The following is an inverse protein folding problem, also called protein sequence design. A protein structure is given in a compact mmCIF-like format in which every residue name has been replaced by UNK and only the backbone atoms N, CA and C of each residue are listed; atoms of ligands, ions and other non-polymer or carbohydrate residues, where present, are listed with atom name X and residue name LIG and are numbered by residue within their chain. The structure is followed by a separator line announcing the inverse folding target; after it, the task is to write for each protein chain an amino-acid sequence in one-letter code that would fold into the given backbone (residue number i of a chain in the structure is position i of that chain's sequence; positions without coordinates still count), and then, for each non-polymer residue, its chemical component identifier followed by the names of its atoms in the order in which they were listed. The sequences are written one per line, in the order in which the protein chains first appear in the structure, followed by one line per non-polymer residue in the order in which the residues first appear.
data_IF_014812008653
#
_entry.id   IF_014812008653
#
_cell.length_a   1.000
_cell.length_b   1.000
_cell.length_c   1.000
_cell.angle_alpha   90.00
_cell.angle_beta   90.00
_cell.angle_gamma   90.00
#
_symmetry.space_group_name_H-M   'P 1'
#
loop_
_entity.id
_entity.type
_entity.pdbx_description
1 polymer ?
#
# COMPACT_ATOMS: atom_id res chain seq x y z
N UNK A 1 -7.29 15.06 2.28
CA UNK A 1 -6.12 16.07 2.18
C UNK A 1 -4.64 14.87 2.05
N UNK A 2 -3.91 14.88 1.88
CA UNK A 2 -3.20 14.15 1.52
C UNK A 2 -2.04 14.25 2.43
N UNK A 3 -1.23 13.82 3.43
CA UNK A 3 -0.35 14.28 4.26
C UNK A 3 0.55 15.19 3.47
N UNK A 4 1.58 15.81 4.43
CA UNK A 4 2.29 16.50 3.86
C UNK A 4 4.04 15.97 4.41
N UNK A 5 4.46 16.15 3.20
CA UNK A 5 5.74 14.84 3.23
C UNK A 5 6.36 15.06 4.76
N UNK A 6 6.06 15.89 5.23
CA UNK A 6 6.96 16.17 6.68
C UNK A 6 6.15 15.33 7.76
N UNK A 7 5.12 15.41 7.71
CA UNK A 7 3.95 14.49 8.62
C UNK A 7 4.50 13.09 8.48
N UNK A 8 4.30 12.72 7.27
CA UNK A 8 4.59 11.62 6.60
C UNK A 8 6.09 11.12 7.21
N UNK A 9 7.63 11.68 7.16
CA UNK A 9 8.50 11.52 8.06
C UNK A 9 8.17 10.83 9.60
N UNK A 10 7.78 11.93 9.92
CA UNK A 10 7.17 11.81 11.25
C UNK A 10 6.59 10.35 11.77
N UNK A 11 5.75 10.02 11.23
CA UNK A 11 5.25 8.89 11.29
C UNK A 11 5.42 7.78 10.77
N UNK A 12 6.68 7.73 9.93
CA UNK A 12 7.23 6.51 9.22
C UNK A 12 8.21 6.07 10.53
N UNK A 13 8.73 6.91 10.87
CA UNK A 13 9.75 7.04 12.27
C UNK A 13 9.61 6.48 13.76
N UNK A 14 8.13 6.64 13.57
CA UNK A 14 7.33 6.47 14.45
C UNK A 14 6.82 4.91 14.30
N UNK A 15 6.30 4.37 13.24
CA UNK A 15 5.76 3.51 12.73
C UNK A 15 7.22 2.08 13.06
N UNK A 16 8.01 2.47 12.31
CA UNK A 16 9.29 1.64 12.09
C UNK A 16 9.99 1.31 13.64
N UNK A 17 9.59 2.42 14.55
CA UNK A 17 9.46 2.10 16.47
C UNK A 17 8.60 0.59 16.89
N UNK A 18 7.84 0.34 16.31
CA UNK A 18 6.75 -0.43 16.70
C UNK A 18 5.63 0.26 17.23
N UNK A 19 5.75 2.15 16.90
CA UNK A 19 3.92 2.16 17.15
C UNK A 19 2.49 1.79 15.97
N UNK A 20 1.89 1.08 16.33
CA UNK A 20 0.90 0.44 15.13
C UNK A 20 -0.11 1.68 14.99
N UNK A 21 -0.16 2.85 16.18
CA UNK A 21 -1.61 3.75 15.21
C UNK A 21 -0.34 4.60 14.43
N UNK A 22 1.01 4.73 14.66
CA UNK A 22 1.46 5.69 13.58
C UNK A 22 1.33 4.90 12.15
N UNK A 23 1.59 3.66 11.95
CA UNK A 23 0.97 2.63 10.66
C UNK A 23 -0.40 2.87 10.80
N UNK A 24 -1.35 2.97 11.57
CA UNK A 24 -2.68 3.13 10.95
C UNK A 24 -2.94 4.28 10.46
N UNK A 25 -2.68 5.53 11.14
CA UNK A 25 -2.74 6.75 10.41
C UNK A 25 -1.88 6.94 9.16
N UNK A 26 -1.23 5.92 8.71
CA UNK A 26 -0.76 6.17 7.39
C UNK A 26 -1.48 5.58 6.72
N UNK A 27 -2.23 4.41 7.36
CA UNK A 27 -3.68 3.52 6.52
C UNK A 27 -4.50 4.39 5.91
N UNK A 28 -5.15 5.08 6.85
CA UNK A 28 -6.01 5.79 6.91
C UNK A 28 -5.91 7.08 5.95
N UNK A 29 -4.40 7.78 6.23
CA UNK A 29 -4.21 8.31 4.67
C UNK A 29 -3.89 8.31 3.70
N UNK A 30 -3.84 7.05 3.33
CA UNK A 30 -3.50 6.24 1.97
C UNK A 30 -4.23 5.86 1.53
N UNK A 31 -5.49 5.06 1.94
CA UNK A 31 -6.46 4.26 1.56
C UNK A 31 -7.16 4.13 0.62
N UNK A 32 -7.38 5.66 0.33
CA UNK A 32 -8.68 5.68 -0.87
C UNK A 32 -7.58 5.60 -2.09
N UNK A 33 -6.44 6.22 -2.34
CA UNK A 33 -5.14 6.38 -3.52
C UNK A 33 -4.88 4.47 -3.57
N UNK A 34 -4.66 4.13 -2.71
CA UNK A 34 -3.90 2.75 -3.01
C UNK A 34 -5.49 1.59 -3.18
N UNK A 35 -6.64 1.93 -3.16
CA UNK A 35 -7.61 1.22 -3.13
C UNK A 35 -8.00 1.78 -4.97
N UNK A 36 -7.36 2.90 -5.04
CA UNK A 36 -8.00 3.31 -6.67
C UNK A 36 -7.38 3.23 -7.11
N UNK A 37 -5.48 2.73 -6.72
CA UNK A 37 -4.87 2.27 -7.78
C UNK A 37 -4.93 0.89 -7.84
N UNK A 38 -5.25 0.17 -7.26
CA UNK A 38 -5.40 -1.32 -7.32
C UNK A 38 -6.76 -1.43 -8.17
N UNK A 39 -7.81 -0.83 -8.01
CA UNK A 39 -8.98 -0.82 -8.77
C UNK A 39 -8.61 -0.92 -10.23
N UNK A 40 -7.89 0.37 -10.91
CA UNK A 40 -7.63 0.88 -12.12
C UNK A 40 -6.71 -0.74 -12.91
N UNK A 41 -6.03 -1.51 -11.82
CA UNK A 41 -5.58 -2.44 -12.49
C UNK A 41 -6.22 -3.80 -12.60
N UNK A 42 -6.89 -4.08 -11.53
CA UNK A 42 -8.22 -5.13 -11.39
C UNK A 42 -9.34 -4.90 -11.65
N UNK A 43 -9.66 -4.40 -12.16
CA UNK A 43 -10.92 -4.01 -12.66
C UNK A 43 -12.26 -4.15 -11.73
N UNK A 44 -11.54 -4.84 -10.36
CA UNK A 44 -12.54 -5.85 -9.43
C UNK A 44 -12.13 -5.06 -8.35
N UNK A 45 -13.64 -4.23 -7.47
CA UNK A 45 -13.36 -4.00 -6.36
C UNK A 45 -12.86 -4.80 -4.90
N UNK A 46 -13.44 -6.13 -5.07
CA UNK A 46 -13.01 -7.30 -4.22
C UNK A 46 -11.56 -7.63 -4.37
N UNK A 47 -11.05 -7.54 -5.98
CA UNK A 47 -9.56 -8.04 -5.96
C UNK A 47 -8.64 -6.52 -5.56
N UNK A 48 -9.13 -5.21 -5.78
CA UNK A 48 -8.59 -4.45 -5.49
C UNK A 48 -8.44 -4.36 -4.00
N UNK A 49 -9.83 -4.44 -3.20
CA UNK A 49 -9.85 -4.12 -1.61
C UNK A 49 -8.76 -5.15 -1.05
N UNK A 50 -8.70 -6.69 -2.14
CA UNK A 50 -7.79 -7.38 -1.32
C UNK A 50 -6.03 -7.20 -1.47
N UNK A 51 -5.72 -6.65 -3.00
CA UNK A 51 -4.59 -6.29 -3.23
C UNK A 51 -4.01 -4.92 -2.17
N UNK A 52 -4.58 -4.06 -2.15
CA UNK A 52 -4.95 -2.96 -1.20
C UNK A 52 -4.29 -3.29 0.14
N UNK A 53 -4.83 -4.67 1.03
CA UNK A 53 -4.79 -5.63 2.32
C UNK A 53 -3.61 -5.85 1.80
N UNK A 54 -2.72 -6.64 0.99
CA UNK A 54 -1.83 -6.81 1.00
C UNK A 54 -0.81 -6.00 0.85
N UNK A 55 -0.97 -5.26 0.18
CA UNK A 55 0.04 -4.02 -0.05
C UNK A 55 0.35 -3.00 0.74
N UNK A 56 -0.68 -3.10 2.12
CA UNK A 56 -0.47 -1.89 3.49
C UNK A 56 0.54 -3.38 3.96
N UNK A 57 -0.09 -4.68 3.94
CA UNK A 57 0.68 -5.91 5.28
C UNK A 57 2.29 -5.73 4.39
N UNK A 58 2.37 -5.84 3.46
CA UNK A 58 3.87 -5.68 2.96
C UNK A 58 4.76 -4.61 3.23
N UNK A 59 4.09 -3.63 2.98
CA UNK A 59 4.79 -2.36 3.22
C UNK A 59 5.27 -2.24 4.46
N UNK A 60 4.38 -2.34 5.52
CA UNK A 60 4.22 -2.61 7.02
C UNK A 60 5.50 -3.58 7.36
N UNK A 61 5.88 -4.51 6.75
CA UNK A 61 6.49 -5.77 7.22
C UNK A 61 8.46 -5.04 6.46
N UNK A 62 8.04 -4.14 5.15
CA UNK A 62 8.82 -3.73 4.59
C UNK A 62 9.86 -2.28 5.26
N UNK A 63 8.54 -1.56 6.06
CA UNK A 63 8.66 -0.31 6.48
C UNK A 63 10.65 -0.04 7.30
N UNK A 64 10.39 -0.84 8.29
CA UNK A 64 12.20 -0.91 8.47
C UNK A 64 12.82 -0.29 7.38
N UNK A 65 13.19 -0.87 6.57
CA UNK A 65 14.11 -0.70 5.44
C UNK A 65 13.54 0.68 4.69
N UNK A 66 12.61 1.14 4.97
CA UNK A 66 12.25 2.64 4.01
C UNK A 66 13.17 3.61 4.58
N UNK A 67 13.82 4.14 3.30
CA UNK A 67 14.59 5.43 3.40
C UNK A 67 14.73 6.58 4.32
N UNK A 68 14.73 7.00 5.15
CA UNK A 68 14.86 8.54 5.51
C UNK A 68 14.73 9.17 4.59
N UNK A 69 13.96 10.13 4.34
CA UNK A 69 13.93 11.16 3.06
C UNK A 69 13.20 11.06 1.76
N UNK A 70 13.21 9.67 1.26
CA UNK A 70 12.08 9.02 0.54
C UNK A 70 10.72 9.22 0.39
N UNK A 71 10.14 9.56 -0.46
CA UNK A 71 8.68 9.63 -0.31
C UNK A 71 7.51 8.54 -0.35
N UNK A 72 6.96 8.79 0.86
CA UNK A 72 6.11 7.67 1.26
C UNK A 72 5.22 6.36 -0.37
N UNK A 73 4.50 7.77 -0.59
CA UNK A 73 3.31 8.06 -2.02
C UNK A 73 3.83 6.98 -2.92
N UNK A 74 4.90 7.36 -3.72
CA UNK A 74 5.25 6.43 -4.61
C UNK A 74 5.69 4.84 -4.45
N UNK A 75 6.49 4.80 -3.52
CA UNK A 75 7.03 3.60 -2.63
C UNK A 75 5.97 2.69 -2.43
N UNK A 76 4.88 2.82 -1.33
CA UNK A 76 3.62 2.46 -1.39
C UNK A 76 2.53 2.06 -2.47
N UNK A 77 2.79 2.83 -3.55
CA UNK A 77 1.91 2.55 -4.72
C UNK A 77 2.19 1.48 -5.51
N UNK A 78 3.92 1.55 -5.75
CA UNK A 78 4.42 0.25 -6.21
C UNK A 78 4.45 -0.65 -5.71
N UNK A 79 4.13 -1.16 -4.29
CA UNK A 79 3.92 -2.49 -3.28
C UNK A 79 2.57 -2.84 -3.92
N UNK A 80 1.37 -2.14 -3.55
CA UNK A 80 0.22 -2.47 -4.25
C UNK A 80 0.24 -2.57 -5.85
N UNK A 81 0.51 -1.99 -6.71
CA UNK A 81 0.49 -1.68 -8.03
C UNK A 81 1.08 -3.23 -8.57
N UNK A 82 2.10 -3.78 -7.60
CA UNK A 82 2.24 -5.43 -8.05
C UNK A 82 1.56 -6.48 -6.82
N UNK A 83 1.17 -6.03 -6.37
CA UNK A 83 -0.59 -6.86 -5.77
C UNK A 83 -1.61 -7.19 -6.21
N UNK A 84 -1.65 -5.83 -6.89
CA UNK A 84 -2.91 -5.95 -8.11
C UNK A 84 -2.43 -6.62 -9.30
N UNK A 85 -1.60 -6.62 -9.73
CA UNK A 85 -0.83 -7.33 -11.52
C UNK A 85 -0.44 -9.02 -10.71
N UNK A 86 -0.20 -9.29 -9.68
CA UNK A 86 -0.33 -10.69 -9.16
C UNK A 86 -1.24 -11.21 -9.26
N UNK A 87 -2.36 -10.49 -8.91
CA UNK A 87 -3.78 -10.85 -8.75
C UNK A 87 -4.43 -11.33 -10.11
N UNK A 88 -4.45 -10.24 -10.87
CA UNK A 88 -4.88 -10.12 -12.44
C UNK A 88 -4.31 -11.75 -13.17
N UNK A 89 -2.91 -11.66 -12.90
CA UNK A 89 -2.61 -12.75 -13.47
C UNK A 89 -2.86 -14.05 -13.26
N UNK A 90 -2.88 -14.19 -11.77
CA UNK A 90 -3.58 -15.32 -11.14
C UNK A 90 -5.20 -16.00 -10.97
N UNK A 91 -5.91 -14.87 -11.35
CA UNK A 91 -7.48 -15.12 -11.73
C UNK A 91 -7.24 -15.06 -13.21
N UNK A 92 -6.27 -14.97 -14.53
CA UNK A 92 -6.41 -15.50 -15.66
C UNK A 92 -6.33 -16.68 -15.59
N UNK A 93 -5.40 -17.45 -14.61
CA UNK A 93 -5.33 -18.78 -14.81
C UNK A 93 -6.45 -19.58 -14.38
N UNK A 94 -7.12 -18.57 -13.53
CA UNK A 94 -8.20 -19.73 -13.16
C UNK A 94 -9.44 -19.87 -13.83
N UNK A 95 -9.12 -19.04 -15.08
CA UNK A 95 -10.31 -19.04 -16.24
C UNK A 95 -10.07 -20.10 -16.90
N UNK A 96 -8.65 -20.12 -17.23
CA UNK A 96 -8.13 -20.83 -18.67
C UNK A 96 -8.20 -22.66 -17.61
N UNK A 97 -8.72 -23.02 -16.51
CA UNK A 97 -8.77 -24.42 -16.63
C UNK A 97 -9.86 -24.74 -16.14
#
# INVERSE_FOLDING_TARGET
MEGRPADDSQLIERAQRGDSAAYEEIVQRYQQIVFRTAYVITGSSADAEDAAQEGFVKAYRALDRFRSGADLRPWLLRIVANEARNRVRSSGRRHQL
#
